data_IF_144862580668
#
_entry.id   IF_144862580668
#
_cell.length_a   1.000
_cell.length_b   1.000
_cell.length_c   1.000
_cell.angle_alpha   90.00
_cell.angle_beta   90.00
_cell.angle_gamma   90.00
#
_symmetry.space_group_name_H-M   'P 1'
#
loop_
_entity.id
_entity.type
_entity.pdbx_description
1 polymer ?
#
# COMPACT_ATOMS: atom_id res chain seq x y z
N UNK A 1 4.51 13.38 -6.72
CA UNK A 1 4.02 11.93 -6.64
C UNK A 1 2.75 11.67 -7.50
N UNK A 2 2.74 10.38 -8.58
CA UNK A 2 1.86 10.13 -9.59
C UNK A 2 0.58 8.38 -8.99
N UNK A 3 -0.27 8.93 -8.24
CA UNK A 3 -1.18 7.70 -7.54
C UNK A 3 -1.41 6.78 -8.97
N UNK A 4 -1.48 5.64 -8.15
CA UNK A 4 -1.93 4.77 -9.51
C UNK A 4 -3.32 4.64 -9.25
N UNK A 5 -3.82 4.48 -10.42
CA UNK A 5 -5.21 4.38 -11.15
C UNK A 5 -6.14 2.89 -10.07
N UNK A 6 -5.31 2.03 -9.80
CA UNK A 6 -5.15 0.71 -9.18
C UNK A 6 -5.78 0.97 -7.91
N UNK A 7 -5.03 1.63 -7.02
CA UNK A 7 -5.04 2.48 -5.34
C UNK A 7 -6.45 3.05 -5.39
N UNK A 8 -6.89 3.92 -6.16
CA UNK A 8 -8.27 4.65 -6.05
C UNK A 8 -9.23 3.36 -6.35
N UNK A 9 -8.96 2.71 -7.39
CA UNK A 9 -10.51 1.55 -7.48
C UNK A 9 -10.49 0.66 -6.03
N UNK A 10 -9.08 0.33 -5.45
CA UNK A 10 -9.09 -0.25 -4.66
C UNK A 10 -9.71 0.43 -3.08
N UNK A 11 -9.33 1.65 -2.97
CA UNK A 11 -9.80 2.55 -1.98
C UNK A 11 -11.64 2.71 -2.40
N UNK A 12 -12.15 2.35 -3.20
CA UNK A 12 -14.01 2.77 -3.85
C UNK A 12 -13.94 1.10 -3.21
N UNK A 13 -13.64 0.19 -3.53
CA UNK A 13 -13.88 -1.38 -3.49
C UNK A 13 -13.71 -1.47 -1.89
N UNK A 14 -13.03 -0.93 -1.24
CA UNK A 14 -12.92 -0.88 0.37
C UNK A 14 -14.21 -0.11 1.12
N UNK A 15 -14.18 1.08 0.34
CA UNK A 15 -15.21 1.69 1.23
C UNK A 15 -14.68 2.82 2.05
N UNK A 16 -13.46 2.54 2.28
CA UNK A 16 -12.89 2.74 3.35
C UNK A 16 -11.95 4.52 2.89
N UNK A 17 -12.07 5.45 3.20
CA UNK A 17 -11.05 6.41 3.40
C UNK A 17 -9.85 6.91 3.78
N UNK A 18 -9.67 7.16 2.82
CA UNK A 18 -7.58 6.77 3.28
C UNK A 18 -7.31 8.19 3.62
N UNK A 19 -6.58 8.96 4.95
CA UNK A 19 -6.08 10.03 4.67
C UNK A 19 -4.76 9.84 4.00
N UNK A 20 -3.93 9.07 4.08
CA UNK A 20 -2.66 8.76 3.14
C UNK A 20 -2.57 8.03 1.67
N UNK A 21 -2.83 8.50 0.94
CA UNK A 21 -2.93 6.96 -0.08
C UNK A 21 -1.76 6.99 -0.75
N UNK A 22 -0.93 7.01 0.13
CA UNK A 22 0.23 6.66 -0.32
C UNK A 22 1.05 5.83 0.42
N UNK A 23 0.00 5.54 1.83
CA UNK A 23 0.29 4.15 2.75
C UNK A 23 -0.72 3.26 2.27
N UNK A 24 -1.76 3.46 1.37
CA UNK A 24 -2.42 2.13 0.26
C UNK A 24 -1.61 1.89 -1.01
N UNK A 25 -1.10 2.66 -1.13
CA UNK A 25 -0.05 2.19 -2.29
C UNK A 25 1.20 1.38 -2.50
N UNK A 26 1.71 1.69 -1.08
CA UNK A 26 2.74 0.99 -0.09
C UNK A 26 2.63 -0.21 0.36
N UNK A 27 1.14 -0.02 0.67
CA UNK A 27 0.52 -1.73 0.92
C UNK A 27 0.55 -2.94 -0.22
N UNK A 28 -0.27 -2.06 -1.26
CA UNK A 28 -0.01 -3.14 -2.80
C UNK A 28 0.89 -3.28 -3.12
N UNK A 29 2.07 -2.32 -3.13
CA UNK A 29 3.53 -2.62 -3.54
C UNK A 29 4.27 -3.78 -3.08
N UNK A 30 4.39 -4.67 -3.88
CA UNK A 30 5.07 -5.72 -3.51
C UNK A 30 6.95 -5.83 -4.41
N UNK A 31 7.66 -6.43 -3.18
CA UNK A 31 9.01 -6.28 -2.95
C UNK A 31 9.75 -6.21 -4.53
N UNK A 32 9.21 -7.44 -4.86
CA UNK A 32 9.67 -7.27 -6.59
C UNK A 32 9.86 -5.97 -7.43
N UNK A 33 8.37 -5.68 -7.53
CA UNK A 33 8.23 -4.24 -8.12
C UNK A 33 9.08 -3.02 -7.60
N UNK A 34 8.90 -2.70 -6.49
CA UNK A 34 9.75 -1.67 -5.77
C UNK A 34 11.55 -1.85 -5.59
N UNK A 35 11.94 -3.18 -5.84
CA UNK A 35 13.58 -3.19 -5.67
C UNK A 35 14.03 -2.69 -6.97
N UNK A 36 13.28 -2.49 -7.84
CA UNK A 36 13.35 -2.30 -9.75
C UNK A 36 13.44 -0.64 -9.80
N UNK A 37 12.62 -0.36 -8.66
CA UNK A 37 12.38 1.28 -8.60
C UNK A 37 13.15 1.94 -7.81
N UNK A 38 13.35 1.50 -6.47
CA UNK A 38 14.09 1.98 -5.30
C UNK A 38 12.88 2.56 -4.59
N UNK A 39 11.39 2.16 -4.43
CA UNK A 39 10.42 2.42 -4.20
C UNK A 39 9.57 1.77 -2.42
N UNK A 40 9.28 2.77 -1.52
CA UNK A 40 8.56 1.80 -0.40
C UNK A 40 7.56 0.12 -0.64
N UNK A 41 7.74 -0.34 -0.39
CA UNK A 41 6.90 -1.75 -0.49
C UNK A 41 6.35 -2.29 0.73
N UNK A 42 5.37 -3.19 0.80
CA UNK A 42 4.59 -3.17 1.95
C UNK A 42 5.15 -4.19 3.09
N UNK A 43 6.20 -4.85 3.27
CA UNK A 43 6.99 -6.01 4.33
C UNK A 43 6.50 -4.78 5.55
N UNK A 44 7.11 -3.69 5.77
CA UNK A 44 6.92 -3.11 7.12
C UNK A 44 5.53 -3.13 7.98
N UNK A 45 4.52 -3.17 6.47
CA UNK A 45 3.18 -2.26 7.06
C UNK A 45 2.53 -3.83 7.13
N UNK A 46 3.31 -5.11 6.62
CA UNK A 46 2.76 -6.49 6.83
C UNK A 46 2.91 -6.86 8.37
N UNK A 47 4.48 -6.93 8.70
CA UNK A 47 4.59 -6.67 9.71
C UNK A 47 4.14 -6.25 10.81
N UNK A 48 3.75 -4.48 10.53
CA UNK A 48 2.89 -3.67 11.90
C UNK A 48 1.54 -4.40 11.95
N UNK A 49 0.62 -5.00 10.50
CA UNK A 49 -0.39 -5.74 10.47
C UNK A 49 -0.54 -6.97 11.38
N UNK A 50 0.48 -7.92 11.52
CA UNK A 50 0.78 -8.67 11.95
C UNK A 50 0.33 -8.80 13.31
N UNK A 51 0.89 -7.62 14.11
CA UNK A 51 1.39 -7.43 15.75
C UNK A 51 -0.27 -7.16 15.91
N UNK A 52 -0.75 -6.36 14.93
CA UNK A 52 -2.37 -5.84 15.58
C UNK A 52 -3.11 -6.32 15.53
N UNK A 53 -3.35 -7.63 14.37
CA UNK A 53 -4.50 -8.43 14.50
C UNK A 53 -3.86 -9.86 15.37
N UNK A 54 -3.17 -10.04 15.61
CA UNK A 54 -2.32 -11.03 16.74
C UNK A 54 -3.35 -10.42 18.22
#
# INVERSE_FOLDING_TARGET
MKILKSTLELKNKLGIDFKDLTLLQTAITHSSYANERNAAFNERLEFLGDTVLE
#
